data_IF_210579115848
#
_entry.id   IF_210579115848
#
_cell.length_a   1.000
_cell.length_b   1.000
_cell.length_c   1.000
_cell.angle_alpha   90.00
_cell.angle_beta   90.00
_cell.angle_gamma   90.00
#
_symmetry.space_group_name_H-M   'P 1'
#
loop_
_entity.id
_entity.type
_entity.pdbx_description
1 polymer ?
#
# COMPACT_ATOMS: atom_id res chain seq x y z
N UNK A 1 -62.98 24.55 22.66
CA UNK A 1 -62.94 25.75 21.84
C UNK A 1 -60.84 25.67 22.05
N UNK A 2 -60.04 25.53 21.03
CA UNK A 2 -58.64 25.82 21.00
C UNK A 2 -58.74 27.55 20.08
N UNK A 3 -58.22 28.13 20.92
CA UNK A 3 -58.24 29.66 20.69
C UNK A 3 -57.29 29.74 19.16
N UNK A 4 -58.02 30.99 18.31
CA UNK A 4 -57.76 31.20 17.04
C UNK A 4 -55.88 31.69 17.67
N UNK A 5 -55.20 32.09 18.10
CA UNK A 5 -54.35 32.48 18.34
C UNK A 5 -53.24 31.35 18.55
N UNK A 6 -53.56 30.02 19.21
CA UNK A 6 -53.03 29.13 19.12
C UNK A 6 -52.38 28.36 18.07
N UNK A 7 -53.65 28.78 16.73
CA UNK A 7 -53.57 27.95 15.46
C UNK A 7 -52.54 29.12 14.68
N UNK A 8 -52.55 30.08 15.03
CA UNK A 8 -51.51 31.36 14.17
C UNK A 8 -50.53 31.19 14.63
N UNK A 9 -50.21 30.44 16.16
CA UNK A 9 -48.46 30.41 16.69
C UNK A 9 -48.00 29.20 15.93
N UNK A 10 -49.17 27.78 15.83
CA UNK A 10 -48.21 27.14 14.95
C UNK A 10 -48.47 27.00 14.02
N UNK A 11 -48.82 27.48 13.11
CA UNK A 11 -48.85 27.95 11.27
C UNK A 11 -47.35 28.86 11.36
N UNK A 12 -47.37 29.84 12.39
CA UNK A 12 -45.85 30.54 12.22
C UNK A 12 -44.79 30.05 12.24
N UNK A 13 -44.70 28.57 13.52
CA UNK A 13 -43.61 27.82 13.42
C UNK A 13 -43.54 26.45 11.98
N UNK A 14 -44.25 26.31 11.75
CA UNK A 14 -44.27 25.38 10.51
C UNK A 14 -43.88 26.01 9.06
N UNK A 15 -44.25 27.59 9.44
CA UNK A 15 -43.66 28.34 8.18
C UNK A 15 -42.17 28.76 8.48
N UNK A 16 -41.38 28.90 9.38
CA UNK A 16 -40.42 28.77 9.70
C UNK A 16 -39.28 27.44 9.59
N UNK A 17 -39.89 26.70 9.95
CA UNK A 17 -38.78 25.18 9.53
C UNK A 17 -39.07 25.20 8.34
N UNK A 18 -40.28 26.00 7.32
CA UNK A 18 -39.89 25.51 5.70
C UNK A 18 -39.34 26.75 4.81
N UNK A 19 -38.49 27.51 5.72
CA UNK A 19 -37.71 28.56 5.14
C UNK A 19 -36.09 28.27 5.17
N UNK A 20 -35.69 27.00 6.00
CA UNK A 20 -34.47 26.89 6.16
C UNK A 20 -34.17 26.17 4.76
N UNK A 21 -34.44 25.28 4.10
CA UNK A 21 -34.26 25.48 2.72
C UNK A 21 -35.10 26.11 1.50
N UNK A 22 -34.95 27.47 1.53
CA UNK A 22 -35.06 27.92 0.32
C UNK A 22 -34.55 28.14 -0.51
N UNK A 23 -34.72 28.40 -1.71
CA UNK A 23 -34.52 28.58 -3.00
C UNK A 23 -32.69 29.11 -3.78
N UNK A 24 -32.33 28.12 -3.90
CA UNK A 24 -30.62 28.36 -4.89
C UNK A 24 -30.79 29.67 -4.90
N UNK A 25 -29.81 30.24 -4.68
CA UNK A 25 -28.63 30.76 -5.72
C UNK A 25 -27.52 31.01 -4.61
N UNK A 26 -26.25 30.31 -4.64
CA UNK A 26 -24.87 30.45 -4.64
C UNK A 26 -24.78 30.46 -2.89
N UNK A 27 -25.39 30.07 -2.13
CA UNK A 27 -25.04 29.84 -1.10
C UNK A 27 -23.78 28.41 -0.79
N UNK A 28 -22.49 28.73 -0.39
CA UNK A 28 -21.41 27.54 -0.04
C UNK A 28 -22.38 26.64 0.61
N UNK A 29 -22.07 25.21 -0.23
CA UNK A 29 -23.13 24.18 1.21
C UNK A 29 -22.20 24.05 1.83
N UNK A 30 -22.24 24.44 3.32
CA UNK A 30 -21.56 23.96 4.55
C UNK A 30 -21.24 22.58 4.73
N UNK A 31 -20.52 21.60 3.81
CA UNK A 31 -20.28 20.51 4.20
C UNK A 31 -19.25 20.48 5.75
N UNK A 32 -19.52 21.21 6.92
CA UNK A 32 -18.92 20.95 8.25
C UNK A 32 -19.37 19.93 9.24
N UNK A 33 -18.87 18.89 8.68
CA UNK A 33 -18.54 17.62 9.39
C UNK A 33 -18.29 18.50 10.52
N UNK A 34 -19.04 17.66 12.02
CA UNK A 34 -18.38 17.53 12.99
C UNK A 34 -17.08 17.50 13.59
N UNK A 35 -16.02 17.96 14.26
CA UNK A 35 -14.67 17.43 14.22
C UNK A 35 -14.80 16.03 14.86
N UNK A 36 -15.63 15.76 15.70
CA UNK A 36 -16.09 14.82 16.64
C UNK A 36 -16.76 13.46 15.47
N UNK A 37 -17.40 13.86 14.49
CA UNK A 37 -18.03 12.54 13.75
C UNK A 37 -16.54 11.89 12.99
N UNK A 38 -15.91 13.07 12.63
CA UNK A 38 -14.28 13.03 11.87
C UNK A 38 -13.53 11.76 12.05
N UNK A 39 -13.73 12.34 13.27
CA UNK A 39 -12.14 11.26 14.45
C UNK A 39 -13.15 10.01 14.66
N UNK A 40 -14.69 10.11 14.72
CA UNK A 40 -15.34 8.77 15.13
C UNK A 40 -15.20 8.26 13.83
N UNK A 41 -15.06 8.41 12.43
CA UNK A 41 -15.38 7.26 10.89
C UNK A 41 -13.80 7.07 10.76
N UNK A 42 -12.71 8.32 11.15
CA UNK A 42 -11.39 7.72 11.29
C UNK A 42 -10.31 6.48 12.32
N UNK A 43 -11.72 6.64 13.19
CA UNK A 43 -10.96 5.70 14.16
C UNK A 43 -11.39 4.30 13.90
N UNK A 44 -12.73 4.41 13.20
CA UNK A 44 -13.68 3.05 12.51
C UNK A 44 -12.51 2.50 11.44
N UNK A 45 -12.78 3.42 10.56
CA UNK A 45 -11.76 3.19 8.89
C UNK A 45 -10.56 2.18 10.00
N UNK A 46 -9.94 3.49 11.01
CA UNK A 46 -8.44 2.56 11.05
C UNK A 46 -8.60 1.16 11.86
N UNK A 47 -9.49 0.75 12.61
CA UNK A 47 -10.07 -0.57 13.14
C UNK A 47 -10.17 -1.53 12.08
N UNK A 48 -10.99 -1.19 11.10
CA UNK A 48 -11.37 -2.03 9.84
C UNK A 48 -10.35 -2.34 8.98
N UNK A 49 -9.55 -1.65 9.07
CA UNK A 49 -7.83 -1.64 8.45
C UNK A 49 -7.36 -2.93 8.26
N UNK A 50 -6.88 -2.56 10.30
CA UNK A 50 -6.06 -3.42 10.88
C UNK A 50 -7.15 -4.32 11.50
N UNK A 51 -8.09 -5.10 11.29
CA UNK A 51 -9.24 -6.06 11.13
C UNK A 51 -8.45 -7.08 10.03
N UNK A 52 -9.02 -6.40 9.04
CA UNK A 52 -8.89 -6.74 7.42
C UNK A 52 -7.13 -6.80 7.14
N UNK A 53 -6.68 -6.34 7.40
CA UNK A 53 -4.89 -6.50 7.53
C UNK A 53 -4.50 -7.54 8.58
N UNK A 54 -4.53 -7.76 9.68
CA UNK A 54 -4.54 -9.32 10.48
C UNK A 54 -5.11 -10.15 9.61
N UNK A 55 -6.23 -10.60 9.50
CA UNK A 55 -7.13 -11.20 8.77
C UNK A 55 -5.65 -12.20 6.98
N UNK A 56 -5.84 -11.15 6.67
CA UNK A 56 -5.03 -10.71 5.11
C UNK A 56 -3.48 -11.48 5.88
N UNK A 57 -2.96 -11.48 6.38
CA UNK A 57 -1.42 -11.74 7.29
C UNK A 57 -1.62 -13.00 7.79
N UNK A 58 -2.48 -13.64 8.05
CA UNK A 58 -3.22 -14.50 8.66
C UNK A 58 -3.62 -15.68 7.44
N UNK A 59 -4.05 -15.26 6.63
CA UNK A 59 -4.19 -15.98 5.54
C UNK A 59 -3.69 -16.26 4.70
N UNK A 60 -2.29 -15.02 4.19
CA UNK A 60 -1.18 -15.39 3.59
C UNK A 60 0.28 -16.21 4.50
N UNK A 61 -0.04 -15.99 5.53
CA UNK A 61 0.93 -17.10 6.85
C UNK A 61 1.37 -18.16 6.59
N UNK A 62 -0.18 -18.92 6.16
CA UNK A 62 -0.40 -20.45 6.17
C UNK A 62 0.51 -21.15 4.69
N UNK A 63 0.59 -20.46 4.08
CA UNK A 63 1.51 -21.17 2.59
C UNK A 63 2.51 -20.47 2.32
N UNK A 64 4.02 -21.08 2.58
CA UNK A 64 5.42 -20.56 1.97
C UNK A 64 5.26 -20.67 0.44
N UNK A 65 5.21 -19.62 -0.27
CA UNK A 65 5.22 -20.22 -1.83
C UNK A 65 6.63 -20.34 -2.31
N UNK A 66 7.62 -19.45 -1.43
CA UNK A 66 9.14 -19.58 -1.25
C UNK A 66 9.70 -20.46 -0.09
N UNK A 67 10.97 -20.86 -0.51
CA UNK A 67 12.19 -20.94 0.60
C UNK A 67 13.27 -19.82 0.55
N UNK A 68 13.22 -19.40 1.80
CA UNK A 68 14.43 -18.00 1.52
C UNK A 68 15.13 -18.31 2.84
N UNK A 69 16.52 -17.91 2.51
CA UNK A 69 17.63 -18.42 3.19
C UNK A 69 18.80 -17.24 2.90
N UNK A 70 19.39 -16.99 4.01
CA UNK A 70 20.75 -15.84 4.00
C UNK A 70 21.93 -16.38 4.33
N UNK A 71 22.52 -17.05 3.74
CA UNK A 71 24.17 -17.13 4.02
C UNK A 71 25.04 -16.22 3.54
N UNK A 72 25.60 -16.20 4.43
CA UNK A 72 27.34 -15.00 3.97
C UNK A 72 26.53 -13.87 3.41
N UNK A 73 25.75 -13.46 3.79
CA UNK A 73 25.00 -12.39 3.06
C UNK A 73 24.48 -12.32 1.62
N UNK A 74 24.27 -14.08 1.17
CA UNK A 74 24.05 -13.79 0.44
C UNK A 74 22.02 -14.44 0.11
N UNK A 75 21.46 -14.22 -0.50
CA UNK A 75 19.75 -14.57 -0.63
C UNK A 75 19.95 -15.62 -1.28
N UNK A 76 19.27 -16.54 -0.76
CA UNK A 76 19.01 -18.19 -1.19
C UNK A 76 17.19 -18.43 -1.51
N UNK A 77 16.90 -18.46 -2.60
CA UNK A 77 15.36 -18.59 -2.78
C UNK A 77 15.19 -19.62 -3.69
N UNK A 78 14.43 -20.32 -3.69
CA UNK A 78 13.58 -21.60 -3.87
C UNK A 78 11.97 -21.96 -3.75
N UNK A 79 11.43 -21.70 -5.18
CA UNK A 79 10.25 -21.93 -5.39
C UNK A 79 10.00 -22.79 -5.28
N UNK A 80 8.88 -23.10 -4.98
CA UNK A 80 7.68 -24.44 -4.90
C UNK A 80 8.00 -25.36 -5.63
N UNK A 81 8.07 -24.83 -7.01
CA UNK A 81 8.16 -25.66 -8.58
C UNK A 81 9.30 -25.86 -8.73
N UNK A 82 10.60 -24.94 -8.03
CA UNK A 82 12.26 -25.15 -8.30
C UNK A 82 12.82 -25.83 -7.67
N UNK A 83 13.89 -27.29 -8.23
CA UNK A 83 14.25 -27.93 -7.38
C UNK A 83 15.72 -27.67 -6.75
N UNK A 84 16.01 -26.42 -7.43
CA UNK A 84 17.51 -25.78 -6.81
C UNK A 84 17.25 -24.17 -6.09
N UNK A 85 18.41 -23.62 -5.56
CA UNK A 85 18.16 -22.47 -4.84
C UNK A 85 18.97 -21.63 -5.60
N UNK A 86 18.13 -20.27 -6.47
CA UNK A 86 18.55 -19.31 -7.25
C UNK A 86 19.00 -18.51 -5.78
N UNK A 87 20.35 -18.10 -5.97
CA UNK A 87 21.68 -17.02 -5.07
C UNK A 87 21.79 -15.99 -5.65
N UNK A 88 21.65 -15.19 -5.12
CA UNK A 88 21.60 -13.30 -5.18
C UNK A 88 22.61 -12.69 -4.63
N UNK A 89 23.94 -12.36 -5.48
CA UNK A 89 24.57 -11.30 -4.48
C UNK A 89 24.51 -10.13 -4.45
N UNK A 90 25.23 -9.35 -3.26
CA UNK A 90 24.93 -7.93 -3.66
C UNK A 90 25.96 -7.48 -4.88
N UNK A 91 25.28 -6.14 -5.50
CA UNK A 91 25.72 -6.16 -6.46
C UNK A 91 24.70 -6.53 -7.88
N UNK A 92 24.31 -7.78 -7.76
CA UNK A 92 23.42 -8.38 -8.77
C UNK A 92 22.04 -7.41 -9.02
N UNK A 93 22.11 -7.03 -10.59
CA UNK A 93 20.40 -6.35 -10.66
C UNK A 93 19.54 -7.79 -10.56
N UNK A 94 18.61 -6.80 -10.02
CA UNK A 94 17.28 -7.46 -9.36
C UNK A 94 16.24 -6.82 -10.21
N UNK A 95 14.76 -7.37 -10.42
CA UNK A 95 13.67 -7.64 -10.90
C UNK A 95 12.73 -7.57 -9.88
N UNK A 96 11.94 -7.06 -8.86
CA UNK A 96 11.09 -6.91 -8.17
C UNK A 96 9.74 -6.51 -8.74
N UNK A 97 8.63 -7.71 -8.43
CA UNK A 97 7.53 -7.79 -8.69
C UNK A 97 6.59 -8.22 -7.61
N UNK A 98 5.48 -6.61 -7.17
CA UNK A 98 4.78 -6.49 -5.77
C UNK A 98 3.93 -7.34 -6.91
N UNK A 99 3.34 -8.74 -6.35
CA UNK A 99 1.82 -9.73 -6.78
C UNK A 99 0.59 -8.91 -6.65
N UNK A 100 0.75 -8.37 -5.57
CA UNK A 100 -0.48 -7.14 -4.86
C UNK A 100 -0.87 -6.26 -5.52
N UNK A 101 -0.13 -5.01 -6.23
CA UNK A 101 -0.02 -3.85 -7.21
C UNK A 101 0.16 -4.00 -8.67
N UNK A 102 0.99 -5.42 -8.90
CA UNK A 102 1.26 -5.77 -10.11
C UNK A 102 2.79 -4.91 -10.27
N UNK A 103 3.22 -3.82 -9.51
CA UNK A 103 3.92 -3.09 -9.92
C UNK A 103 5.48 -3.28 -9.66
N UNK A 104 6.56 -3.09 -10.99
CA UNK A 104 7.34 -4.01 -10.63
C UNK A 104 8.47 -2.96 -11.05
N UNK A 105 9.54 -3.23 -10.22
CA UNK A 105 10.70 -2.46 -9.86
C UNK A 105 11.94 -3.39 -10.13
N UNK A 106 12.95 -2.29 -11.25
CA UNK A 106 14.50 -2.63 -11.63
C UNK A 106 15.55 -2.05 -10.23
N UNK A 107 16.20 -2.50 -10.00
CA UNK A 107 17.56 -2.49 -9.34
C UNK A 107 18.48 -3.29 -8.84
N UNK A 108 19.46 -2.66 -8.26
CA UNK A 108 20.59 -3.01 -7.46
C UNK A 108 20.41 -4.01 -5.87
N UNK A 109 20.78 -5.09 -5.98
CA UNK A 109 20.92 -5.87 -4.67
C UNK A 109 21.89 -5.09 -3.77
N UNK A 110 21.73 -4.60 -2.60
CA UNK A 110 22.63 -3.42 -2.14
C UNK A 110 23.50 -4.21 -0.59
N UNK A 111 22.42 -4.93 0.03
CA UNK A 111 22.47 -5.90 0.88
C UNK A 111 21.47 -6.52 1.21
N UNK A 112 21.63 -7.64 2.56
CA UNK A 112 20.52 -8.90 2.87
C UNK A 112 21.46 -8.68 4.37
N UNK A 113 20.14 -8.98 5.12
CA UNK A 113 20.35 -9.57 6.33
C UNK A 113 19.28 -10.85 6.53
N UNK A 114 19.08 -10.99 7.54
CA UNK A 114 18.03 -12.36 7.91
C UNK A 114 16.67 -11.91 8.27
N UNK A 115 16.41 -10.62 7.96
CA UNK A 115 14.75 -9.82 8.17
C UNK A 115 14.63 -9.02 6.88
N UNK A 116 15.96 -8.48 6.11
CA UNK A 116 15.38 -7.85 5.03
C UNK A 116 16.42 -7.91 3.72
N UNK A 117 16.03 -7.07 3.03
CA UNK A 117 17.30 -6.82 1.99
C UNK A 117 16.67 -5.24 1.18
N UNK A 118 17.99 -5.02 1.33
CA UNK A 118 17.96 -3.83 0.39
C UNK A 118 18.34 -3.22 -0.72
N UNK A 119 18.06 -3.20 -1.68
CA UNK A 119 18.01 -2.48 -3.39
C UNK A 119 17.52 -1.16 -3.92
N UNK A 120 19.01 -0.71 -4.05
CA UNK A 120 18.98 0.35 -4.63
C UNK A 120 18.52 0.39 -6.37
N UNK A 121 17.50 1.11 -6.59
CA UNK A 121 16.55 1.37 -7.68
C UNK A 121 17.50 2.28 -8.76
N UNK A 122 16.75 2.38 -10.09
CA UNK A 122 17.27 2.59 -11.03
C UNK A 122 17.39 4.49 -10.85
N UNK A 123 16.76 5.08 -10.08
CA UNK A 123 15.98 6.32 -9.79
C UNK A 123 17.24 6.84 -8.59
N UNK A 124 18.04 5.66 -7.99
CA UNK A 124 18.90 6.10 -6.74
C UNK A 124 18.40 5.75 -5.64
N UNK A 125 17.06 5.53 -5.64
CA UNK A 125 16.33 5.46 -4.26
C UNK A 125 16.75 4.15 -3.62
N UNK A 126 16.44 4.25 -2.68
CA UNK A 126 16.97 2.80 -1.74
C UNK A 126 15.31 2.22 -1.07
N UNK A 127 15.17 1.31 -1.67
CA UNK A 127 13.67 0.07 -1.61
C UNK A 127 14.57 -1.13 -0.34
N UNK A 128 13.35 -0.88 0.57
CA UNK A 128 13.97 -2.23 2.07
C UNK A 128 12.58 -3.40 1.04
N UNK A 129 12.94 -4.43 1.22
CA UNK A 129 12.01 -5.47 0.99
C UNK A 129 12.46 -6.51 2.37
N UNK A 130 11.10 -6.82 2.63
CA UNK A 130 11.33 -7.53 4.06
C UNK A 130 11.03 -9.27 3.48
N UNK A 131 11.80 -10.10 4.15
CA UNK A 131 12.29 -11.81 3.76
C UNK A 131 10.91 -12.53 3.40
N UNK A 132 9.99 -11.89 4.51
CA UNK A 132 8.43 -12.53 4.73
C UNK A 132 8.00 -12.18 3.37
N UNK A 133 7.86 -11.22 3.08
CA UNK A 133 7.05 -10.80 1.48
C UNK A 133 7.51 -11.92 0.04
N UNK A 134 8.69 -12.63 0.18
CA UNK A 134 9.47 -13.02 -0.57
C UNK A 134 8.67 -14.55 -0.12
N UNK A 135 8.76 -15.22 0.97
CA UNK A 135 8.12 -16.46 1.58
C UNK A 135 7.09 -16.26 1.15
N UNK A 136 6.09 -15.22 1.51
CA UNK A 136 4.59 -15.56 0.74
C UNK A 136 4.54 -15.30 -0.60
N UNK A 137 4.84 -14.83 -1.28
CA UNK A 137 4.75 -14.88 -2.76
C UNK A 137 4.20 -13.28 -2.57
N UNK A 138 4.21 -12.47 -1.31
CA UNK A 138 4.09 -11.30 -1.96
C UNK A 138 4.54 -10.27 -3.16
N UNK A 139 5.61 -10.29 -2.89
CA UNK A 139 6.74 -10.12 -4.13
C UNK A 139 7.52 -10.85 -4.25
N UNK A 140 7.98 -10.86 -5.90
CA UNK A 140 8.98 -12.06 -6.11
C UNK A 140 10.24 -11.21 -6.55
N UNK A 141 10.97 -11.83 -6.96
CA UNK A 141 12.35 -11.36 -7.27
C UNK A 141 13.39 -12.64 -8.12
N UNK A 142 13.66 -11.73 -9.40
CA UNK A 142 14.21 -12.37 -10.55
C UNK A 142 15.29 -11.77 -11.07
N UNK A 143 16.38 -12.46 -11.12
CA UNK A 143 17.80 -11.68 -12.22
C UNK A 143 17.49 -11.15 -12.85
N UNK A 144 17.88 -10.02 -13.24
CA UNK A 144 17.67 -8.82 -14.57
C UNK A 144 19.12 -9.63 -15.47
N UNK A 145 18.76 -9.80 -16.33
CA UNK A 145 19.77 -10.15 -17.29
C UNK A 145 20.41 -8.81 -17.96
N UNK A 146 21.51 -9.17 -17.90
CA UNK A 146 22.89 -8.42 -18.33
C UNK A 146 22.40 -8.20 -19.99
N UNK A 147 22.29 -6.63 -20.43
CA UNK A 147 22.10 -6.54 -22.33
C UNK A 147 23.63 -6.75 -21.83
N UNK A 148 24.38 -7.11 -23.12
CA UNK A 148 25.41 -7.50 -22.98
C UNK A 148 25.80 -6.66 -24.09
N UNK A 149 25.93 -4.90 -23.66
CA UNK A 149 26.11 -4.09 -24.71
C UNK A 149 25.84 -2.35 -25.00
N UNK A 150 26.03 -2.31 -23.28
CA UNK A 150 25.54 -1.08 -23.24
C UNK A 150 27.46 -0.25 -22.75
N UNK A 151 28.08 -0.61 -22.35
CA UNK A 151 28.99 -0.14 -21.52
C UNK A 151 30.18 -0.80 -22.37
N UNK A 152 31.10 -0.24 -23.25
CA UNK A 152 32.51 0.11 -24.17
C UNK A 152 32.61 1.17 -24.99
N UNK A 153 32.02 2.56 -24.46
CA UNK A 153 32.53 3.51 -25.56
C UNK A 153 33.46 4.49 -24.09
N UNK A 154 34.02 4.40 -23.86
CA UNK A 154 35.33 5.06 -23.20
C UNK A 154 36.76 5.14 -23.69
N UNK A 155 36.71 5.92 -24.73
CA UNK A 155 38.00 6.60 -24.67
C UNK A 155 39.08 5.90 -25.13
N UNK A 156 40.02 6.41 -26.28
CA UNK A 156 40.71 5.97 -26.64
C UNK A 156 41.16 7.11 -27.33
N UNK A 157 41.49 8.49 -26.80
CA UNK A 157 42.60 9.05 -27.35
C UNK A 157 43.19 10.17 -26.49
#
# INVERSE_FOLDING_TARGET
LRSKAAKEEEEAAKSKKRSKYGNGDDAPIDFALKHKDIVKDLRQIHKDWQESSEKFHDALAELPTASVRVEHSHLHIKRIDEEEFTIFYPGVRVKLTSEFTGETFQGTLTSVNAIEMYVRLLDDSKTRVYLRHLRNGRVSIEKYPFAPGADNKADGK
#
